data_IF_111003348937
#
_entry.id   IF_111003348937
#
_cell.length_a   1.000
_cell.length_b   1.000
_cell.length_c   1.000
_cell.angle_alpha   90.00
_cell.angle_beta   90.00
_cell.angle_gamma   90.00
#
_symmetry.space_group_name_H-M   'P 1'
#
loop_
_entity.id
_entity.type
_entity.pdbx_description
1 polymer ?
#
# COMPACT_ATOMS: atom_id res chain seq x y z
N UNK A 1 -21.09 -3.73 -12.21
CA UNK A 1 -20.51 -4.19 -12.77
C UNK A 1 -20.59 -5.92 -12.82
N UNK A 2 -21.21 -6.23 -12.18
CA UNK A 2 -21.06 -7.93 -12.28
C UNK A 2 -22.50 -8.20 -12.93
N UNK A 3 -23.47 -6.90 -12.64
CA UNK A 3 -25.02 -6.92 -13.31
C UNK A 3 -24.82 -7.02 -14.38
N UNK A 4 -23.95 -6.79 -15.15
CA UNK A 4 -23.52 -6.52 -17.08
C UNK A 4 -23.11 -8.22 -17.45
N UNK A 5 -22.93 -9.19 -16.78
CA UNK A 5 -22.46 -10.21 -16.58
C UNK A 5 -21.09 -10.51 -17.29
N UNK A 6 -20.22 -9.24 -17.27
CA UNK A 6 -19.06 -9.65 -17.23
C UNK A 6 -18.17 -8.98 -15.77
N UNK A 7 -17.33 -10.36 -15.62
CA UNK A 7 -16.04 -9.68 -14.77
C UNK A 7 -15.00 -9.02 -15.31
N UNK A 8 -14.61 -8.02 -14.41
CA UNK A 8 -13.56 -7.31 -15.01
C UNK A 8 -12.18 -8.11 -15.09
N UNK A 9 -10.88 -7.82 -16.05
CA UNK A 9 -9.53 -8.69 -16.52
C UNK A 9 -8.68 -8.31 -15.40
N UNK A 10 -8.81 -7.03 -15.21
CA UNK A 10 -7.98 -6.27 -13.91
C UNK A 10 -8.42 -5.99 -12.80
N UNK A 11 -8.30 -6.10 -11.55
CA UNK A 11 -8.35 -5.45 -10.49
C UNK A 11 -7.23 -4.75 -9.72
N UNK A 12 -7.51 -3.52 -9.22
CA UNK A 12 -6.42 -2.91 -8.32
C UNK A 12 -7.24 -2.50 -7.10
N UNK A 13 -6.91 -3.02 -5.93
CA UNK A 13 -6.67 -2.53 -5.11
C UNK A 13 -6.09 -1.59 -4.30
N UNK A 14 -6.59 0.08 -4.85
CA UNK A 14 -5.58 1.12 -4.21
C UNK A 14 -6.25 2.15 -3.22
N UNK A 15 -7.49 1.78 -2.85
CA UNK A 15 -8.01 2.66 -2.18
C UNK A 15 -7.96 2.25 -0.59
N UNK A 16 -7.51 3.74 -0.33
CA UNK A 16 -7.05 3.65 1.33
C UNK A 16 -7.02 4.51 1.77
N UNK A 17 -7.39 4.85 3.24
CA UNK A 17 -7.50 6.28 4.09
C UNK A 17 -5.74 6.84 4.12
N UNK A 18 -4.99 7.84 3.65
CA UNK A 18 -4.09 8.43 4.64
C UNK A 18 -4.42 9.53 5.58
N UNK A 19 -4.00 8.84 6.75
CA UNK A 19 -4.46 9.99 7.96
C UNK A 19 -2.93 11.06 7.96
N UNK A 20 -4.06 12.08 7.23
CA UNK A 20 -3.38 13.43 7.67
C UNK A 20 -3.32 13.94 9.15
N UNK A 21 -1.97 14.24 8.87
CA UNK A 21 -1.90 14.78 10.68
C UNK A 21 -2.19 16.00 11.47
N UNK A 22 -3.28 15.82 12.06
CA UNK A 22 -3.75 17.17 12.86
C UNK A 22 -2.54 18.38 13.35
N UNK A 23 -2.66 19.32 13.11
CA UNK A 23 -1.57 20.92 12.78
C UNK A 23 -1.26 21.18 14.13
N UNK A 24 -2.46 20.95 15.07
CA UNK A 24 -2.63 21.95 16.44
C UNK A 24 -3.69 21.13 17.63
N UNK A 25 -3.32 19.43 17.47
CA UNK A 25 -3.97 18.50 18.68
C UNK A 25 -3.16 18.59 19.49
N UNK A 26 -3.98 18.99 21.01
CA UNK A 26 -3.32 18.80 22.27
C UNK A 26 -2.87 17.45 22.53
N UNK A 27 -3.24 16.27 21.96
CA UNK A 27 -3.06 14.59 22.08
C UNK A 27 -2.64 14.16 20.57
N UNK A 28 -1.29 13.94 20.48
CA UNK A 28 -1.28 13.16 18.96
C UNK A 28 -2.02 11.87 18.71
N UNK A 29 -3.29 11.90 18.02
CA UNK A 29 -3.98 10.97 17.87
C UNK A 29 -3.06 9.70 16.79
N UNK A 30 -2.16 10.04 16.00
CA UNK A 30 -1.66 8.96 15.21
C UNK A 30 -0.44 8.04 16.27
N UNK A 31 0.06 8.43 17.34
CA UNK A 31 0.60 7.52 18.79
C UNK A 31 -0.13 6.47 18.72
N UNK A 32 0.52 5.17 19.33
CA UNK A 32 0.37 3.86 19.70
C UNK A 32 -0.99 4.03 20.55
N UNK A 33 -0.54 4.71 21.96
CA UNK A 33 -1.02 4.63 22.57
C UNK A 33 -2.13 5.54 22.75
N UNK A 34 -2.54 6.87 22.13
CA UNK A 34 -3.95 7.72 21.40
C UNK A 34 -4.48 7.09 20.26
N UNK A 35 -3.82 6.11 19.69
CA UNK A 35 -5.11 5.73 18.67
C UNK A 35 -6.31 4.90 18.78
N UNK A 36 -7.10 5.58 18.78
CA UNK A 36 -8.61 5.22 18.78
C UNK A 36 -9.15 3.88 18.09
N UNK A 37 -9.67 3.05 18.56
CA UNK A 37 -10.47 1.91 18.28
C UNK A 37 -11.01 2.24 16.44
N UNK A 38 -11.81 2.78 17.09
CA UNK A 38 -12.68 3.15 15.67
C UNK A 38 -12.30 3.65 14.84
N UNK A 39 -11.08 4.73 14.43
CA UNK A 39 -10.27 4.70 13.47
C UNK A 39 -9.19 3.49 13.16
N UNK A 40 -9.00 2.56 13.23
CA UNK A 40 -7.96 1.35 13.52
C UNK A 40 -9.29 0.63 12.55
N UNK A 41 -10.56 0.77 13.29
CA UNK A 41 -11.19 -0.59 12.41
C UNK A 41 -12.27 0.48 10.82
N UNK A 42 -11.98 1.68 11.14
CA UNK A 42 -11.86 2.73 10.08
C UNK A 42 -11.50 2.26 8.42
N UNK A 43 -10.13 2.45 9.32
CA UNK A 43 -8.71 2.34 7.95
C UNK A 43 -8.03 0.81 7.48
N UNK A 44 -9.02 0.37 8.72
CA UNK A 44 -8.68 -1.54 8.28
C UNK A 44 -9.74 -1.85 7.34
N UNK A 45 -10.91 -1.54 7.48
CA UNK A 45 -12.16 -1.18 6.47
C UNK A 45 -12.16 -1.33 5.35
N UNK A 46 -11.22 -0.01 4.81
CA UNK A 46 -11.23 0.68 3.29
C UNK A 46 -9.60 0.33 3.03
N UNK A 47 -8.65 -0.12 3.56
CA UNK A 47 -7.70 -0.61 3.03
C UNK A 47 -7.12 -1.98 2.94
N UNK A 48 -7.82 -2.84 3.77
CA UNK A 48 -7.49 -4.35 3.87
C UNK A 48 -8.79 -4.93 3.80
N UNK A 49 -10.18 -4.80 4.34
CA UNK A 49 -10.92 -5.28 4.33
C UNK A 49 -11.49 -4.97 2.98
N UNK A 50 -11.94 -3.93 3.17
CA UNK A 50 -12.42 -3.87 1.59
C UNK A 50 -11.60 -4.35 -0.15
N UNK A 51 -10.21 -3.94 0.07
CA UNK A 51 -9.41 -4.77 -0.91
C UNK A 51 -9.73 -6.75 -0.59
N UNK A 52 -9.91 -6.88 0.00
CA UNK A 52 -10.18 -8.61 0.44
C UNK A 52 -11.65 -8.60 -0.01
N UNK A 53 -12.75 -7.87 -0.24
CA UNK A 53 -13.79 -7.88 -0.47
C UNK A 53 -14.26 -7.93 -2.19
N UNK A 54 -13.38 -7.11 -2.39
CA UNK A 54 -13.19 -7.14 -3.93
C UNK A 54 -12.48 -8.34 -4.56
N UNK A 55 -11.41 -8.29 -4.08
CA UNK A 55 -11.20 -9.76 -4.52
C UNK A 55 -11.71 -10.92 -4.19
N UNK A 56 -12.63 -10.50 -3.10
CA UNK A 56 -14.15 -12.46 -2.70
C UNK A 56 -14.75 -11.96 -4.21
N UNK A 57 -15.26 -11.02 -4.05
CA UNK A 57 -16.61 -10.97 -5.52
C UNK A 57 -15.62 -10.82 -7.15
N UNK A 58 -14.92 -9.87 -7.22
CA UNK A 58 -14.04 -9.77 -8.60
C UNK A 58 -13.56 -11.20 -8.60
N UNK A 59 -12.65 -11.36 -8.17
CA UNK A 59 -11.77 -12.58 -8.27
C UNK A 59 -11.89 -14.11 -8.37
N UNK A 60 -13.31 -14.25 -7.75
CA UNK A 60 -14.07 -15.63 -7.75
C UNK A 60 -14.98 -15.43 -9.05
N UNK A 61 -15.47 -14.00 -9.63
CA UNK A 61 -16.01 -14.21 -10.93
C UNK A 61 -14.79 -14.25 -12.00
N UNK A 62 -13.58 -13.69 -11.73
CA UNK A 62 -12.22 -14.03 -12.67
C UNK A 62 -11.61 -15.54 -12.23
N UNK A 63 -11.58 -15.83 -11.36
CA UNK A 63 -11.72 -17.78 -11.17
C UNK A 63 -12.87 -18.47 -12.31
N UNK A 64 -13.63 -18.03 -11.89
CA UNK A 64 -14.92 -18.55 -12.95
C UNK A 64 -14.64 -19.05 -14.25
N UNK A 65 -14.07 -17.91 -14.76
CA UNK A 65 -14.06 -17.42 -16.33
C UNK A 65 -12.58 -18.23 -16.74
N UNK A 66 -11.89 -18.52 -15.73
CA UNK A 66 -10.47 -19.02 -15.89
C UNK A 66 -9.37 -18.09 -16.71
N UNK A 67 -9.73 -16.87 -15.77
CA UNK A 67 -9.13 -15.63 -16.25
C UNK A 67 -8.70 -14.32 -15.71
N UNK A 68 -7.87 -13.63 -14.55
CA UNK A 68 -7.50 -12.60 -14.21
C UNK A 68 -6.10 -11.99 -14.15
N UNK A 69 -6.10 -10.42 -13.81
CA UNK A 69 -5.32 -10.13 -12.70
C UNK A 69 -5.43 -9.59 -11.39
N UNK A 70 -5.11 -9.89 -10.14
CA UNK A 70 -5.20 -8.77 -8.92
C UNK A 70 -3.93 -8.10 -8.64
N UNK A 71 -3.87 -7.02 -8.80
CA UNK A 71 -2.95 -6.12 -8.16
C UNK A 71 -3.26 -5.47 -6.92
N UNK A 72 -2.68 -5.36 -5.98
CA UNK A 72 -2.42 -5.01 -4.45
C UNK A 72 -1.34 -3.56 -4.28
N UNK A 73 -1.94 -2.21 -3.92
CA UNK A 73 -1.23 -1.36 -4.08
C UNK A 73 -0.78 -1.62 -2.38
N UNK A 74 0.21 -1.98 -2.21
CA UNK A 74 1.23 -1.98 -1.16
C UNK A 74 1.98 -0.60 -0.62
N UNK A 75 3.26 -0.64 -0.07
CA UNK A 75 4.43 0.43 0.24
C UNK A 75 5.48 -0.60 0.59
N UNK A 76 6.63 0.48 0.43
CA UNK A 76 8.01 -0.16 0.57
C UNK A 76 7.72 -0.20 2.26
N UNK A 77 6.96 0.75 3.29
CA UNK A 77 5.96 0.48 4.61
C UNK A 77 5.13 -1.32 4.86
N UNK A 78 5.11 -1.97 3.75
CA UNK A 78 4.75 -3.30 3.95
C UNK A 78 5.80 -4.41 3.84
N UNK A 79 7.05 -3.70 3.68
CA UNK A 79 8.22 -4.76 3.63
C UNK A 79 9.13 -4.43 4.85
N UNK A 80 9.44 -3.17 5.37
CA UNK A 80 9.94 -2.85 5.93
C UNK A 80 9.64 -1.96 6.64
N UNK A 81 9.80 -1.28 8.20
CA UNK A 81 9.37 -0.75 9.51
C UNK A 81 9.48 0.63 9.06
N UNK A 82 8.34 1.81 9.30
CA UNK A 82 8.46 3.50 9.26
C UNK A 82 9.82 3.56 10.45
N UNK A 83 10.55 4.38 9.71
CA UNK A 83 11.73 5.15 10.88
C UNK A 83 10.99 6.32 11.25
N UNK A 84 10.40 6.40 12.41
CA UNK A 84 9.21 6.97 13.05
C UNK A 84 9.85 9.06 12.81
N UNK A 85 11.48 9.16 13.15
CA UNK A 85 12.41 9.84 13.21
C UNK A 85 11.84 10.77 12.06
N UNK A 86 11.61 10.32 11.05
CA UNK A 86 11.34 11.36 9.74
C UNK A 86 9.86 12.30 9.87
N UNK A 87 8.75 11.88 11.24
CA UNK A 87 7.82 12.61 11.41
C UNK A 87 8.24 13.71 12.71
N UNK A 88 9.49 13.73 13.28
CA UNK A 88 10.05 14.34 14.44
C UNK A 88 9.46 16.01 13.89
N UNK A 89 9.30 16.85 15.13
CA UNK A 89 9.16 17.96 14.48
C UNK A 89 10.08 18.80 15.91
N UNK A 90 10.91 19.84 15.57
CA UNK A 90 11.64 20.24 16.47
C UNK A 90 10.62 21.15 17.40
N UNK A 91 11.14 21.45 18.98
CA UNK A 91 10.43 22.05 19.40
C UNK A 91 9.47 21.20 20.05
N UNK A 92 9.04 20.23 20.15
CA UNK A 92 7.77 19.25 20.13
C UNK A 92 8.49 18.14 21.50
N UNK A 93 7.50 18.04 22.53
CA UNK A 93 7.67 17.29 23.45
C UNK A 93 7.75 15.92 22.79
N UNK A 94 8.33 14.86 23.30
CA UNK A 94 8.35 13.20 22.99
C UNK A 94 7.25 12.75 22.81
N UNK A 95 6.22 12.82 23.98
CA UNK A 95 5.19 12.23 24.06
C UNK A 95 3.61 12.68 23.08
N UNK A 96 4.26 14.32 22.68
CA UNK A 96 3.62 14.65 21.32
C UNK A 96 4.19 14.56 20.11
N UNK A 97 5.22 14.07 19.79
CA UNK A 97 5.44 14.06 18.37
C UNK A 97 4.70 12.79 17.96
N UNK A 98 4.26 13.81 16.57
CA UNK A 98 3.64 13.08 15.49
C UNK A 98 4.56 11.08 15.14
N UNK A 99 3.49 10.23 14.60
CA UNK A 99 3.97 8.86 14.50
C UNK A 99 3.52 8.59 13.10
N UNK A 100 4.22 7.70 12.51
CA UNK A 100 3.26 7.24 11.09
C UNK A 100 2.19 6.33 12.02
N UNK A 101 1.34 6.65 11.63
CA UNK A 101 -0.04 5.34 12.42
C UNK A 101 0.21 4.06 12.17
N UNK A 102 -0.37 3.62 13.15
CA UNK A 102 0.09 2.14 12.70
C UNK A 102 -0.48 1.04 12.09
N UNK A 103 -1.70 1.82 11.89
CA UNK A 103 -2.76 1.02 10.82
C UNK A 103 -1.75 1.19 9.31
N UNK A 104 -1.23 1.76 9.07
CA UNK A 104 -0.85 2.49 7.59
C UNK A 104 0.22 0.83 7.30
N UNK A 105 1.16 0.49 8.16
CA UNK A 105 2.14 -0.70 8.33
C UNK A 105 1.19 -1.79 8.59
N UNK A 106 0.66 -2.17 9.80
CA UNK A 106 -0.25 -3.71 9.31
C UNK A 106 -1.34 -3.65 7.87
N UNK A 107 -1.92 -2.34 7.59
CA UNK A 107 -2.66 -2.59 6.20
C UNK A 107 -1.83 -2.94 5.26
N UNK A 108 -0.28 -2.22 4.46
CA UNK A 108 0.72 -2.38 3.98
C UNK A 108 1.23 -3.71 4.03
N UNK A 109 1.38 -4.70 5.18
CA UNK A 109 2.19 -5.71 5.30
C UNK A 109 0.44 -6.72 5.18
N UNK A 110 -0.40 -6.50 5.57
CA UNK A 110 -1.51 -7.46 5.20
C UNK A 110 -2.00 -7.47 3.94
N UNK A 111 -1.54 -6.32 2.90
CA UNK A 111 -1.71 -6.74 1.54
C UNK A 111 -0.64 -7.35 1.09
N UNK A 112 0.22 -7.40 1.14
CA UNK A 112 1.28 -8.52 0.97
C UNK A 112 0.92 -10.25 1.31
N UNK A 113 0.37 -10.20 2.76
CA UNK A 113 -0.57 -11.47 2.92
C UNK A 113 -1.09 -11.87 2.10
N UNK A 114 -2.16 -10.87 2.08
CA UNK A 114 -3.87 -11.18 0.76
C UNK A 114 -3.04 -11.81 -0.41
N UNK A 115 -2.20 -10.84 -1.00
CA UNK A 115 -1.38 -10.89 -2.51
C UNK A 115 -1.11 -12.73 -2.61
N UNK A 116 0.02 -12.96 -1.52
CA UNK A 116 0.14 -14.54 -1.75
C UNK A 116 -0.67 -15.68 -1.00
N UNK A 117 -1.44 -15.50 -0.84
CA UNK A 117 -2.90 -16.19 -0.06
C UNK A 117 -3.50 -16.33 -2.12
N UNK A 118 -4.04 -15.39 -2.07
CA UNK A 118 -5.22 -15.33 -3.69
C UNK A 118 -4.15 -15.86 -4.84
N UNK A 119 -2.71 -15.57 -4.40
CA UNK A 119 -1.89 -15.89 -5.69
C UNK A 119 -1.60 -17.71 -5.50
N UNK A 120 -1.55 -18.14 -5.00
CA UNK A 120 -2.08 -19.57 -4.62
C UNK A 120 -3.55 -20.05 -4.83
N UNK A 121 -3.94 -19.67 -4.26
CA UNK A 121 -5.67 -20.18 -4.02
C UNK A 121 -6.02 -20.10 -5.43
N UNK A 122 -5.93 -19.24 -6.21
CA UNK A 122 -6.58 -19.36 -7.95
C UNK A 122 -5.53 -20.02 -8.98
N UNK A 123 -4.14 -20.60 -8.35
CA UNK A 123 -3.36 -20.43 -9.36
C UNK A 123 -3.99 -21.40 -10.43
N UNK A 124 -4.88 -22.36 -10.43
CA UNK A 124 -5.61 -23.54 -11.20
C UNK A 124 -6.07 -22.96 -11.71
N UNK A 125 -6.44 -21.83 -11.48
CA UNK A 125 -8.25 -21.41 -12.45
C UNK A 125 -7.56 -19.91 -13.17
N UNK A 126 -6.25 -19.74 -13.69
CA UNK A 126 -5.71 -19.00 -14.27
C UNK A 126 -6.01 -17.60 -14.13
N UNK A 127 -5.92 -17.28 -12.41
CA UNK A 127 -5.83 -15.76 -11.96
C UNK A 127 -4.93 -15.37 -10.89
N UNK A 128 -4.10 -14.82 -11.88
CA UNK A 128 -2.64 -14.40 -11.07
C UNK A 128 -2.92 -12.86 -9.88
N UNK A 129 -2.29 -13.15 -9.26
CA UNK A 129 -2.38 -11.81 -7.98
C UNK A 129 -0.95 -11.48 -8.01
N UNK A 130 -0.49 -10.16 -7.24
CA UNK A 130 0.67 -9.72 -7.38
C UNK A 130 0.60 -8.08 -6.49
N UNK A 131 1.93 -7.81 -5.89
CA UNK A 131 1.28 -6.66 -4.98
C UNK A 131 2.29 -5.64 -5.91
N UNK A 132 2.16 -4.23 -6.18
CA UNK A 132 2.84 -3.10 -6.42
C UNK A 132 3.18 -2.65 -4.79
N UNK A 133 5.05 -2.88 -4.58
CA UNK A 133 5.18 -1.42 -3.36
C UNK A 133 5.99 -0.65 -3.73
N UNK A 134 5.48 0.50 -4.04
CA UNK A 134 5.74 1.83 -3.89
C UNK A 134 6.59 2.56 -2.88
N UNK A 135 7.74 3.41 -3.10
CA UNK A 135 8.43 4.25 -2.04
C UNK A 135 7.35 5.33 -1.85
N UNK A 136 7.99 6.65 -1.41
CA UNK A 136 6.97 7.66 -1.05
C UNK A 136 7.01 8.67 -2.42
N UNK A 137 6.02 9.38 -3.01
CA UNK A 137 5.25 9.90 -4.16
C UNK A 137 5.64 10.97 -4.06
N UNK A 138 6.79 12.11 -4.23
CA UNK A 138 6.39 14.01 -3.65
C UNK A 138 5.22 14.43 -4.49
N UNK A 139 4.73 15.36 -3.36
CA UNK A 139 3.26 15.59 -3.56
C UNK A 139 3.46 17.03 -2.76
N UNK A 140 4.63 18.13 -2.96
CA UNK A 140 4.34 19.44 -1.87
C UNK A 140 4.04 19.06 -0.72
N UNK A 141 4.95 18.07 -0.19
CA UNK A 141 5.22 17.78 1.03
C UNK A 141 6.57 18.87 1.37
N UNK A 142 6.06 19.18 2.83
CA UNK A 142 7.37 20.24 3.38
C UNK A 142 9.28 19.83 3.32
N UNK A 143 10.02 20.54 3.02
CA UNK A 143 11.36 20.67 2.27
C UNK A 143 11.91 19.72 3.40
N UNK A 144 11.67 19.96 4.88
CA UNK A 144 12.55 18.72 6.10
C UNK A 144 12.11 17.65 5.79
N UNK A 145 11.15 17.23 5.66
CA UNK A 145 10.58 15.75 5.51
C UNK A 145 11.04 14.94 4.11
N UNK A 146 11.06 16.12 2.99
CA UNK A 146 11.35 15.64 1.74
C UNK A 146 12.89 15.38 1.65
N UNK A 147 13.85 15.96 2.82
CA UNK A 147 15.06 16.26 2.95
C UNK A 147 15.37 14.68 3.56
N UNK A 148 14.58 15.03 4.82
CA UNK A 148 14.49 13.55 5.83
C UNK A 148 14.82 12.22 4.99
N UNK A 149 13.09 11.92 3.94
CA UNK A 149 13.27 10.89 3.57
C UNK A 149 13.99 10.43 2.24
N UNK A 150 14.50 11.69 1.55
CA UNK A 150 15.54 11.73 0.67
C UNK A 150 16.41 10.91 0.73
N UNK A 151 17.56 10.84 2.30
CA UNK A 151 18.70 10.64 2.82
C UNK A 151 18.27 9.17 3.38
N UNK A 152 17.23 8.48 3.09
CA UNK A 152 17.17 7.30 3.48
C UNK A 152 16.62 6.59 2.30
N UNK A 153 16.82 7.00 0.96
CA UNK A 153 17.10 6.11 -0.31
C UNK A 153 18.14 6.48 -0.93
N UNK A 154 18.68 5.47 -1.27
CA UNK A 154 19.81 5.08 -2.41
C UNK A 154 19.86 6.16 -3.37
N UNK A 155 18.66 6.54 -4.18
CA UNK A 155 18.46 7.64 -5.57
C UNK A 155 18.54 9.12 -5.00
N UNK A 156 18.63 9.09 -3.92
CA UNK A 156 18.40 10.56 -3.09
C UNK A 156 17.10 11.21 -3.28
N UNK A 157 16.42 10.59 -3.64
CA UNK A 157 14.94 11.26 -4.05
C UNK A 157 13.58 10.50 -3.67
N UNK A 158 12.77 11.23 -3.20
CA UNK A 158 11.17 10.41 -3.77
C UNK A 158 11.05 10.33 -5.08
N UNK A 159 10.16 9.68 -5.33
CA UNK A 159 9.31 9.04 -6.69
C UNK A 159 8.53 10.49 -7.13
N UNK A 160 8.84 10.69 -8.60
CA UNK A 160 7.55 11.46 -9.45
C UNK A 160 6.62 10.87 -9.59
N UNK A 161 5.36 11.46 -9.85
CA UNK A 161 3.88 10.78 -9.85
C UNK A 161 4.30 10.03 -10.70
N UNK A 162 4.81 9.80 -12.03
CA UNK A 162 4.40 8.98 -13.28
C UNK A 162 4.97 7.50 -13.02
N UNK A 163 6.42 8.07 -12.28
CA UNK A 163 7.19 6.49 -12.07
C UNK A 163 6.63 5.18 -11.80
N UNK A 164 5.53 5.44 -11.40
CA UNK A 164 4.63 3.59 -10.93
C UNK A 164 3.98 3.21 -12.14
N UNK A 165 3.45 4.20 -13.20
CA UNK A 165 3.00 4.02 -13.81
C UNK A 165 3.10 3.03 -14.68
N UNK A 166 4.71 2.44 -15.64
CA UNK A 166 5.14 1.43 -15.89
C UNK A 166 4.73 0.11 -15.20
N UNK A 167 5.18 0.37 -14.00
CA UNK A 167 4.68 -0.99 -13.09
C UNK A 167 3.74 -1.71 -13.10
N UNK A 168 2.63 -0.55 -12.74
CA UNK A 168 1.40 -1.30 -12.76
C UNK A 168 0.41 -1.65 -14.11
N UNK A 169 1.08 -1.42 -15.34
CA UNK A 169 1.00 -1.44 -16.56
C UNK A 169 1.30 -3.41 -16.83
N UNK A 170 2.67 -2.98 -16.72
CA UNK A 170 3.44 -4.24 -16.96
C UNK A 170 2.57 -5.69 -15.95
N UNK A 171 2.40 -5.18 -14.65
CA UNK A 171 2.05 -6.26 -13.60
C UNK A 171 0.50 -6.39 -14.47
N UNK A 172 -0.09 -5.70 -14.79
CA UNK A 172 -1.74 -5.73 -15.23
C UNK A 172 -1.57 -6.52 -16.46
N UNK A 173 -0.28 -6.92 -17.45
CA UNK A 173 -0.37 -7.34 -18.88
C UNK A 173 -0.07 -8.69 -18.78
N UNK A 174 0.20 -9.10 -20.55
CA UNK A 174 0.77 -10.74 -20.51
C UNK A 174 2.65 -10.73 -20.67
N UNK A 175 3.05 -9.61 -20.14
CA UNK A 175 4.54 -8.99 -19.98
C UNK A 175 5.08 -10.07 -18.49
N UNK A 176 3.99 -10.04 -17.87
CA UNK A 176 3.72 -10.32 -16.13
C UNK A 176 3.19 -11.73 -16.13
N UNK A 177 2.91 -12.70 -17.45
CA UNK A 177 2.28 -14.00 -17.01
C UNK A 177 2.63 -14.98 -16.36
N UNK A 178 4.25 -15.10 -16.19
CA UNK A 178 4.91 -15.87 -14.90
C UNK A 178 5.04 -15.55 -13.71
N UNK A 179 4.42 -14.04 -13.50
CA UNK A 179 4.75 -13.55 -12.28
C UNK A 179 3.53 -13.80 -11.43
N UNK A 180 3.49 -14.53 -9.93
CA UNK A 180 2.28 -15.05 -9.59
C UNK A 180 2.66 -14.93 -7.91
N UNK A 181 2.25 -13.80 -6.67
CA UNK A 181 2.44 -13.88 -5.52
C UNK A 181 3.38 -13.16 -5.35
N UNK A 182 4.15 -12.18 -6.54
CA UNK A 182 5.26 -11.47 -6.41
C UNK A 182 5.22 -9.85 -5.67
N UNK A 183 6.18 -9.50 -5.30
CA UNK A 183 5.86 -8.09 -4.36
C UNK A 183 6.82 -7.04 -5.24
N UNK A 184 6.68 -6.32 -6.25
CA UNK A 184 6.76 -5.42 -7.00
C UNK A 184 7.41 -4.42 -6.21
N UNK A 185 9.00 -4.36 -5.75
CA UNK A 185 8.96 -3.05 -5.14
C UNK A 185 9.78 -2.08 -6.02
N UNK A 186 9.32 -0.66 -6.00
CA UNK A 186 9.91 0.30 -6.56
C UNK A 186 10.02 1.72 -5.24
N UNK A 187 11.22 1.46 -4.95
CA UNK A 187 10.97 2.31 -3.71
C UNK A 187 12.81 3.36 -3.67
N UNK A 188 13.12 3.31 -5.07
CA UNK A 188 14.47 4.08 -5.11
C UNK A 188 15.66 3.37 -4.11
N UNK A 189 15.87 1.77 -4.01
CA UNK A 189 16.09 1.49 -2.82
C UNK A 189 16.07 1.04 -1.65
N UNK A 190 15.19 2.14 -1.30
CA UNK A 190 14.89 2.40 0.46
C UNK A 190 15.10 0.90 1.43
N UNK A 191 14.71 -0.09 0.89
CA UNK A 191 14.33 -1.66 1.42
C UNK A 191 15.50 -2.26 1.24
N UNK A 192 16.55 -1.97 0.48
CA UNK A 192 17.66 -2.65 0.10
C UNK A 192 19.06 -2.74 1.45
N UNK A 193 18.99 -1.34 2.28
CA UNK A 193 19.91 -0.84 3.15
C UNK A 193 19.30 -0.74 4.64
#
# INVERSE_FOLDING_TARGET
ILSTGKAPDILVNNAAIDAKFEKNSAVQKSRLENFALDQWQKELGVGLTGSFLCAKVFGTAMARRGSGTIINIASDLGIIAPDQRLYKKDGTADDQQPVKPVTYSVIKHGLVGLTRYLATYWADHGVRANALAPGGVYNDHPEEFVRRVSSLIPMGRMAKLGEYQAALVFLASEASSYMNGTVLVLDGGRSVW
#
